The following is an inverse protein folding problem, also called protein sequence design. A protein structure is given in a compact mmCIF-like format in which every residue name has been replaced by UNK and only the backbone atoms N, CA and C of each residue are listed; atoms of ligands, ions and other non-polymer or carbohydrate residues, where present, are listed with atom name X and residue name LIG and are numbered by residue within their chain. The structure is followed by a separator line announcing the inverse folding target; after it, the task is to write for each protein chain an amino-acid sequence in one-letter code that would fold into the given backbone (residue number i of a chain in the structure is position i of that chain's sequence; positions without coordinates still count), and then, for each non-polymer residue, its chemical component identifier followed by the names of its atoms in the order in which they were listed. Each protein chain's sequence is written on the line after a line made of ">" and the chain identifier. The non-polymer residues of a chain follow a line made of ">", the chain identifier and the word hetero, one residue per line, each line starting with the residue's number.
data_IF_828893416905
#
_entry.id   IF_828893416905
#
_cell.length_a   1.000
_cell.length_b   1.000
_cell.length_c   1.000
_cell.angle_alpha   90.00
_cell.angle_beta   90.00
_cell.angle_gamma   90.00
#
_symmetry.space_group_name_H-M   'P 1'
#
loop_
_entity.id
_entity.type
_entity.pdbx_description
1 polymer ?
#
# COMPACT_ATOMS: atom_id res chain seq x y z
N UNK A 1 11.23 -7.11 10.05
CA UNK A 1 10.33 -6.01 9.85
C UNK A 1 10.75 -5.62 11.18
N UNK A 2 10.78 -4.22 11.32
CA UNK A 2 10.94 -3.61 12.35
C UNK A 2 10.03 -1.94 12.70
N UNK A 3 9.50 -2.03 13.24
CA UNK A 3 9.05 -0.45 13.94
C UNK A 3 9.21 0.66 14.72
N UNK A 4 9.54 1.64 14.01
CA UNK A 4 10.62 2.63 14.64
C UNK A 4 9.44 3.64 15.21
N UNK A 5 9.50 3.32 17.08
CA UNK A 5 8.65 3.69 17.60
C UNK A 5 8.52 5.71 17.64
N UNK A 6 9.58 6.14 17.50
CA UNK A 6 9.94 7.39 17.25
C UNK A 6 8.99 7.97 15.93
N UNK A 7 8.36 7.14 14.82
CA UNK A 7 7.49 7.62 13.89
C UNK A 7 6.30 6.96 14.21
N UNK A 8 5.88 6.63 15.22
CA UNK A 8 4.71 6.04 15.79
C UNK A 8 3.60 7.64 15.79
N UNK A 9 2.67 8.24 15.14
CA UNK A 9 1.47 8.79 14.99
C UNK A 9 0.59 8.46 15.44
N UNK A 10 0.35 8.94 17.14
CA UNK A 10 -0.75 8.46 18.08
C UNK A 10 -1.78 9.69 17.51
N UNK A 11 -2.69 9.41 16.89
CA UNK A 11 -4.02 10.43 16.59
C UNK A 11 -5.12 9.82 17.17
N UNK A 12 -6.39 10.23 17.59
CA UNK A 12 -7.23 10.27 18.43
C UNK A 12 -8.00 9.10 18.40
N UNK A 13 -7.81 8.30 16.69
CA UNK A 13 -8.71 7.49 16.50
C UNK A 13 -7.88 6.65 15.20
N UNK A 14 -6.81 6.42 15.54
CA UNK A 14 -5.76 5.45 14.79
C UNK A 14 -4.46 6.13 14.80
N UNK A 15 -3.50 4.36 15.10
CA UNK A 15 -2.08 4.47 15.34
C UNK A 15 -1.45 3.89 14.09
N UNK A 16 -0.92 5.07 13.43
CA UNK A 16 -0.13 4.80 12.37
C UNK A 16 1.77 4.59 13.07
N UNK A 17 2.22 3.69 12.14
CA UNK A 17 3.99 3.60 12.21
C UNK A 17 4.53 3.21 10.84
N UNK A 18 6.05 4.13 11.07
CA UNK A 18 7.03 3.71 9.85
C UNK A 18 7.63 2.86 10.43
N UNK A 19 7.66 1.39 9.40
CA UNK A 19 8.71 0.79 10.10
C UNK A 19 9.88 0.45 8.34
N UNK A 20 10.82 -0.76 9.01
CA UNK A 20 11.75 -0.92 7.99
C UNK A 20 11.32 -2.52 7.72
N UNK A 21 11.31 -2.58 6.73
CA UNK A 21 11.53 -4.28 5.91
C UNK A 21 12.81 -4.70 5.74
N UNK A 22 13.45 -5.48 6.12
CA UNK A 22 14.31 -6.04 5.91
C UNK A 22 14.04 -7.37 4.56
N UNK A 23 14.72 -7.65 4.00
CA UNK A 23 14.38 -8.86 2.79
C UNK A 23 15.82 -9.72 2.82
N UNK A 24 16.00 -10.63 2.58
CA UNK A 24 17.20 -11.36 2.58
C UNK A 24 17.00 -12.99 1.80
N UNK A 25 17.65 -13.21 1.08
CA UNK A 25 17.41 -14.91 0.26
C UNK A 25 18.90 -15.65 0.42
N UNK A 26 18.90 -16.12 1.35
CA UNK A 26 19.89 -17.09 1.73
C UNK A 26 20.56 -18.20 0.36
N UNK A 27 19.30 -18.45 -0.20
CA UNK A 27 19.25 -19.02 -1.73
C UNK A 27 19.48 -18.55 -3.20
N UNK A 28 20.31 -17.43 -2.58
CA UNK A 28 20.64 -16.27 -4.01
C UNK A 28 19.34 -16.17 -4.76
N UNK A 29 18.48 -16.19 -4.54
CA UNK A 29 16.83 -16.04 -5.49
C UNK A 29 16.53 -14.40 -5.68
N UNK A 30 17.17 -13.59 -4.62
CA UNK A 30 17.26 -12.37 -4.15
C UNK A 30 17.99 -11.65 -3.35
N UNK A 31 18.18 -10.30 -4.18
CA UNK A 31 19.50 -9.47 -3.51
C UNK A 31 18.96 -8.60 -2.39
N UNK A 32 19.88 -8.67 -1.43
CA UNK A 32 19.33 -8.19 0.34
C UNK A 32 18.66 -7.15 -0.29
N UNK A 33 17.22 -6.18 0.04
CA UNK A 33 16.85 -5.28 0.08
C UNK A 33 16.02 -4.75 1.42
N UNK A 34 16.43 -3.27 1.66
CA UNK A 34 15.55 -2.97 2.71
C UNK A 34 14.20 -1.67 2.32
N UNK A 35 13.09 -1.78 2.78
CA UNK A 35 12.63 -0.61 2.25
C UNK A 35 11.47 -0.35 3.59
N UNK A 36 10.83 0.84 3.35
CA UNK A 36 9.78 1.47 4.47
C UNK A 36 9.00 0.48 4.39
N UNK A 37 8.15 0.32 5.57
CA UNK A 37 6.21 0.37 5.38
C UNK A 37 5.46 0.96 6.33
N UNK A 38 4.16 1.66 6.08
CA UNK A 38 3.84 1.96 6.86
C UNK A 38 2.94 1.00 7.82
N UNK A 39 2.55 0.96 9.02
CA UNK A 39 1.65 -0.04 9.91
C UNK A 39 1.02 1.08 10.42
N UNK A 40 -0.28 -0.03 10.35
CA UNK A 40 -1.44 0.53 11.36
C UNK A 40 -2.21 -0.27 12.51
N UNK A 41 -2.01 0.03 13.31
CA UNK A 41 -1.90 -0.67 14.45
C UNK A 41 -2.97 -1.08 14.71
N UNK A 42 -4.19 -0.69 14.42
CA UNK A 42 -5.93 -1.55 14.90
C UNK A 42 -5.87 -2.58 14.22
N UNK A 43 -5.48 -2.40 12.72
CA UNK A 43 -6.09 -3.76 11.92
C UNK A 43 -4.82 -4.27 11.85
N UNK A 44 -3.56 -4.42 12.22
CA UNK A 44 -2.28 -4.96 11.57
C UNK A 44 -1.74 -5.34 10.32
N UNK A 45 -2.75 -4.52 9.61
CA UNK A 45 -2.72 -4.30 8.10
C UNK A 45 -0.92 -3.39 7.75
N UNK A 46 -0.20 -4.38 7.59
CA UNK A 46 0.97 -3.59 6.55
C UNK A 46 0.74 -2.72 5.41
N UNK A 47 1.01 -2.00 4.68
CA UNK A 47 1.59 -1.51 3.79
C UNK A 47 2.98 -1.48 2.98
N UNK A 48 3.23 -2.07 2.28
CA UNK A 48 4.87 -1.90 2.14
C UNK A 48 5.29 -1.32 1.09
N UNK A 49 5.80 -0.06 1.50
CA UNK A 49 5.85 1.12 0.22
C UNK A 49 7.11 0.90 -0.29
N UNK A 50 7.08 0.19 -1.33
CA UNK A 50 8.27 0.01 -2.01
C UNK A 50 7.69 -0.14 -3.80
N UNK A 51 8.29 1.11 -4.53
CA UNK A 51 8.41 0.60 -5.62
C UNK A 51 9.38 -0.01 -6.46
N UNK A 52 9.85 -0.72 -7.40
CA UNK A 52 11.09 -1.34 -8.00
C UNK A 52 11.76 -0.35 -7.99
N UNK A 53 12.01 1.09 -7.68
CA UNK A 53 12.55 2.31 -7.72
C UNK A 53 12.82 2.54 -6.32
N UNK A 54 12.12 2.55 -5.28
CA UNK A 54 12.39 2.83 -3.83
C UNK A 54 12.46 1.68 -2.72
N UNK A 55 12.80 0.52 -3.47
CA UNK A 55 13.46 -0.73 -2.75
C UNK A 55 14.93 -0.34 -3.16
N UNK A 56 15.84 0.36 -2.34
CA UNK A 56 17.10 -0.06 -1.98
C UNK A 56 17.59 -1.08 -2.10
N UNK A 57 18.10 -1.74 -3.40
CA UNK A 57 18.76 -2.98 -3.65
C UNK A 57 20.36 -2.67 -3.29
N UNK A 58 20.72 -3.24 -1.97
CA UNK A 58 22.31 -3.59 -1.89
C UNK A 58 22.21 -4.59 -2.17
N UNK A 59 22.89 -4.67 -3.39
CA UNK A 59 23.52 -5.69 -4.37
C UNK A 59 25.00 -6.40 -4.16
N UNK A 60 24.89 -6.76 -2.82
CA UNK A 60 26.05 -7.48 -2.62
C UNK A 60 25.41 -9.38 -2.77
N UNK A 61 26.85 -9.81 -4.20
CA UNK A 61 26.68 -11.02 -3.78
C UNK A 61 27.29 -11.68 -2.59
N UNK A 62 26.68 -12.72 -2.67
CA UNK A 62 27.35 -13.80 -1.15
C UNK A 62 28.06 -14.30 -1.54
N UNK A 63 29.20 -13.87 -2.88
CA UNK A 63 30.40 -14.58 -3.11
C UNK A 63 31.57 -13.70 -3.30
N UNK A 64 32.65 -14.02 -2.39
CA UNK A 64 33.93 -13.31 -2.14
C UNK A 64 33.73 -12.56 -0.56
N UNK A 65 35.10 -11.72 -0.56
CA UNK A 65 35.48 -10.70 0.64
C UNK A 65 34.05 -10.14 0.58
N UNK A 66 33.22 -9.97 1.62
CA UNK A 66 32.18 -9.07 2.10
C UNK A 66 32.89 -7.78 2.42
N UNK A 67 32.85 -6.52 1.96
CA UNK A 67 33.37 -5.25 2.63
C UNK A 67 31.94 -5.31 3.69
N UNK A 68 32.42 -5.47 5.41
CA UNK A 68 31.65 -5.06 6.11
C UNK A 68 30.95 -3.64 6.30
N UNK A 69 32.28 -3.01 6.13
CA UNK A 69 32.15 -1.26 6.60
C UNK A 69 31.23 -0.81 5.26
N UNK A 70 31.67 -1.29 4.09
CA UNK A 70 31.26 -0.87 3.06
C UNK A 70 29.29 -0.76 3.00
N UNK A 71 29.17 -2.56 3.51
CA UNK A 71 27.78 -2.96 3.72
C UNK A 71 26.63 -2.14 4.75
N UNK A 72 27.94 -2.11 6.14
CA UNK A 72 26.80 -1.20 7.34
C UNK A 72 26.48 0.39 6.90
N UNK A 73 27.56 1.08 5.88
CA UNK A 73 27.44 1.90 5.70
C UNK A 73 26.27 2.05 4.54
N UNK A 74 25.66 1.40 3.82
CA UNK A 74 24.64 1.34 2.39
C UNK A 74 23.53 0.76 3.97
N UNK A 75 23.71 -0.16 4.57
CA UNK A 75 22.08 0.03 5.30
C UNK A 75 21.47 1.14 5.97
N UNK A 76 22.85 1.77 6.70
CA UNK A 76 22.57 3.19 7.68
C UNK A 76 21.74 4.28 6.61
N UNK A 77 22.03 3.89 5.30
CA UNK A 77 22.08 5.06 4.16
C UNK A 77 20.63 4.64 3.74
N UNK A 78 20.26 3.41 3.81
CA UNK A 78 18.93 2.92 3.08
C UNK A 78 18.15 2.84 4.31
N UNK A 79 18.39 2.87 5.64
CA UNK A 79 17.29 3.14 6.77
C UNK A 79 17.10 4.74 6.94
N UNK A 80 18.09 5.82 6.13
CA UNK A 80 17.38 7.04 7.05
C UNK A 80 17.07 7.53 5.46
N UNK A 81 17.64 6.86 4.52
CA UNK A 81 16.00 7.48 2.96
C UNK A 81 14.83 6.34 3.40
N UNK A 82 14.47 5.74 3.95
CA UNK A 82 13.46 5.08 4.43
C UNK A 82 12.14 5.72 5.67
N UNK A 83 13.20 6.81 6.32
CA UNK A 83 12.85 7.53 7.19
C UNK A 83 12.27 8.65 6.68
N UNK A 84 13.13 9.45 5.52
CA UNK A 84 12.73 10.43 5.21
C UNK A 84 10.94 10.06 4.33
N UNK A 85 11.01 8.79 3.69
CA UNK A 85 9.92 8.48 2.58
C UNK A 85 8.92 7.92 3.92
N UNK A 86 9.13 7.03 4.68
CA UNK A 86 7.81 7.13 5.93
C UNK A 86 7.36 8.43 6.24
N UNK A 87 7.97 9.90 6.85
CA UNK A 87 7.39 10.70 6.88
C UNK A 87 6.33 11.41 5.41
N UNK A 88 6.97 11.20 4.57
CA UNK A 88 5.93 11.49 3.32
C UNK A 88 5.00 10.83 3.48
N UNK A 89 4.77 9.35 3.09
CA UNK A 89 3.98 8.30 3.73
C UNK A 89 3.02 9.16 4.55
N UNK A 90 3.31 9.40 5.62
CA UNK A 90 2.56 10.02 6.63
C UNK A 90 1.14 11.00 6.16
N UNK A 91 2.45 11.69 5.53
CA UNK A 91 1.41 13.39 4.88
C UNK A 91 0.39 12.95 4.30
N UNK A 92 0.92 11.95 3.15
CA UNK A 92 -0.08 10.98 1.83
C UNK A 92 -1.44 10.95 2.70
N UNK A 93 -1.14 9.67 3.43
CA UNK A 93 -2.20 8.95 4.01
C UNK A 93 -3.33 10.17 4.66
N UNK A 94 -2.59 11.31 5.14
CA UNK A 94 -3.48 12.05 5.82
C UNK A 94 -4.42 12.78 4.96
N UNK A 95 -3.73 13.24 3.57
CA UNK A 95 -4.05 13.89 2.84
C UNK A 95 -5.40 12.66 1.57
N UNK A 96 -5.19 11.72 1.83
CA UNK A 96 -6.02 10.56 1.27
C UNK A 96 -7.29 10.55 2.09
N UNK A 97 -7.13 10.55 3.26
CA UNK A 97 -8.61 10.76 3.68
C UNK A 97 -9.53 11.79 3.55
N UNK A 98 -8.81 12.49 3.13
CA UNK A 98 -9.67 13.81 2.13
C UNK A 98 -10.19 13.89 0.92
N UNK A 99 -9.63 13.04 -0.03
CA UNK A 99 -9.30 12.98 -1.55
C UNK A 99 -10.70 12.34 -1.31
N UNK A 100 -11.94 12.42 -2.02
CA UNK A 100 -13.27 11.64 -2.10
C UNK A 100 -12.94 11.04 -3.25
N UNK A 101 -13.92 10.17 -3.25
CA UNK A 101 -14.25 9.13 -4.46
C UNK A 101 -15.67 9.14 -4.64
N UNK A 102 -15.99 8.70 -5.83
CA UNK A 102 -17.52 8.39 -6.08
C UNK A 102 -17.87 7.35 -5.90
N UNK A 103 -18.67 6.56 -6.45
CA UNK A 103 -19.31 4.98 -6.11
C UNK A 103 -17.50 3.94 -5.99
N UNK A 104 -17.71 3.59 -4.72
CA UNK A 104 -16.55 2.63 -4.51
C UNK A 104 -16.47 1.17 -4.99
N UNK A 105 -17.38 0.80 -5.90
CA UNK A 105 -17.38 -0.77 -6.24
C UNK A 105 -17.08 0.01 -7.22
N UNK A 106 -17.53 0.62 -8.24
CA UNK A 106 -17.10 0.73 -9.70
C UNK A 106 -15.42 1.56 -9.64
N UNK A 107 -15.15 2.24 -8.64
CA UNK A 107 -13.73 2.94 -8.02
C UNK A 107 -12.61 2.13 -8.58
N UNK A 108 -12.80 0.94 -7.69
CA UNK A 108 -12.25 -0.35 -6.82
C UNK A 108 -12.14 -1.52 -8.39
N UNK A 109 -12.92 -1.64 -8.83
CA UNK A 109 -12.99 -2.32 -10.58
C UNK A 109 -12.55 -1.41 -11.00
N UNK A 110 -12.39 -0.37 -11.55
CA UNK A 110 -11.66 0.49 -12.67
C UNK A 110 -10.14 0.05 -12.36
N UNK A 111 -9.41 0.42 -10.87
CA UNK A 111 -8.30 0.60 -10.10
C UNK A 111 -7.62 -0.79 -10.78
N UNK A 112 -8.44 -2.25 -10.58
CA UNK A 112 -8.04 -3.45 -10.38
C UNK A 112 -7.69 -4.17 -12.26
N UNK A 113 -8.27 -3.33 -13.20
CA UNK A 113 -8.75 -3.12 -14.62
C UNK A 113 -7.26 -2.59 -15.27
N UNK A 114 -6.90 -1.41 -14.37
CA UNK A 114 -6.39 -0.24 -14.59
C UNK A 114 -4.67 -1.03 -14.13
N UNK A 115 -4.46 -1.89 -12.97
CA UNK A 115 -3.35 -2.99 -12.75
C UNK A 115 -2.89 -3.59 -13.66
N UNK A 116 -1.60 -3.44 -13.87
CA UNK A 116 -0.89 -4.32 -14.54
C UNK A 116 -0.59 -5.31 -14.09
N UNK A 117 -1.04 -5.92 -12.67
CA UNK A 117 -0.67 -6.74 -11.92
C UNK A 117 -1.72 -7.99 -12.23
N UNK A 118 -2.69 -7.53 -12.86
CA UNK A 118 -3.95 -8.75 -13.23
C UNK A 118 -4.61 -9.31 -12.15
N UNK A 119 -5.43 -8.17 -11.49
CA UNK A 119 -6.61 -8.66 -10.44
C UNK A 119 -7.42 -9.87 -10.74
N UNK A 120 -7.39 -10.69 -10.08
CA UNK A 120 -8.49 -11.58 -10.61
C UNK A 120 -10.04 -11.03 -10.02
N UNK A 121 -11.03 -11.36 -10.41
CA UNK A 121 -12.67 -10.84 -10.10
C UNK A 121 -12.58 -11.37 -8.31
N UNK A 122 -12.11 -12.36 -8.17
CA UNK A 122 -11.80 -13.25 -6.21
C UNK A 122 -11.44 -11.90 -6.31
N UNK A 123 -10.00 -11.86 -6.37
CA UNK A 123 -9.25 -10.57 -5.41
C UNK A 123 -9.80 -9.29 -5.42
N UNK A 124 -10.69 -8.86 -6.32
CA UNK A 124 -10.94 -7.70 -6.79
C UNK A 124 -12.40 -7.63 -5.41
N UNK A 125 -13.71 -8.82 -5.71
CA UNK A 125 -14.18 -8.80 -4.66
C UNK A 125 -13.91 -8.76 -3.22
N UNK A 126 -12.67 -9.34 -2.97
CA UNK A 126 -12.37 -9.12 -1.63
C UNK A 126 -11.93 -8.02 -1.30
N UNK A 127 -11.08 -7.28 -2.45
CA UNK A 127 -10.99 -5.71 -1.91
C UNK A 127 -12.47 -5.26 -1.52
N UNK A 128 -13.18 -5.09 -2.59
CA UNK A 128 -14.38 -4.20 -1.83
C UNK A 128 -14.87 -5.10 -0.99
N UNK A 129 -14.87 -6.36 -0.33
CA UNK A 129 -15.26 -6.50 0.66
C UNK A 129 -14.75 -5.85 2.21
N UNK A 130 -13.32 -5.74 2.09
CA UNK A 130 -12.07 -5.54 3.12
C UNK A 130 -12.74 -4.01 3.31
N UNK A 131 -12.64 -3.15 2.13
CA UNK A 131 -13.33 -1.80 1.97
C UNK A 131 -14.48 -1.92 2.98
N UNK A 132 -15.50 -2.31 2.75
CA UNK A 132 -16.81 -3.02 3.94
C UNK A 132 -16.62 -3.33 4.74
N UNK A 133 -15.53 -4.59 5.34
CA UNK A 133 -15.58 -4.42 6.54
C UNK A 133 -14.67 -3.54 7.62
N UNK A 134 -13.96 -2.46 6.52
CA UNK A 134 -13.03 -1.54 7.44
C UNK A 134 -14.15 -0.35 7.70
N UNK A 135 -15.18 -0.36 7.38
CA UNK A 135 -16.55 0.78 7.72
C UNK A 135 -16.94 0.96 9.15
N UNK A 136 -16.78 -0.41 9.59
CA UNK A 136 -17.21 -1.36 10.69
C UNK A 136 -16.21 -1.56 11.91
N UNK A 137 -15.07 -0.93 11.69
CA UNK A 137 -13.84 -0.67 12.60
C UNK A 137 -14.72 0.15 13.69
N UNK A 138 -13.71 -0.02 14.88
CA UNK A 138 -14.73 0.73 16.04
C UNK A 138 -14.12 1.97 16.37
N UNK A 139 -13.57 2.03 15.37
CA UNK A 139 -12.35 3.53 15.85
C UNK A 139 -12.66 4.62 14.53
N UNK A 140 -14.04 4.55 13.60
CA UNK A 140 -14.30 5.89 12.81
C UNK A 140 -13.23 6.26 11.92
N UNK A 141 -12.18 5.92 11.85
CA UNK A 141 -10.93 6.57 11.06
C UNK A 141 -10.91 6.14 9.69
N UNK A 142 -12.02 5.24 9.17
CA UNK A 142 -12.40 5.26 7.66
C UNK A 142 -13.18 5.48 6.90
N UNK A 143 -12.70 6.84 6.45
CA UNK A 143 -13.29 7.82 5.90
C UNK A 143 -14.14 7.39 4.99
N UNK A 144 -15.39 7.08 4.41
CA UNK A 144 -16.45 6.74 4.10
C UNK A 144 -16.27 7.10 2.68
N UNK A 145 -15.79 6.67 1.27
CA UNK A 145 -15.61 7.74 0.03
C UNK A 145 -14.40 8.33 -0.66
N UNK A 146 -13.63 7.79 0.50
CA UNK A 146 -12.36 8.09 0.19
C UNK A 146 -11.12 7.32 -0.35
N UNK A 147 -10.03 8.02 -0.81
CA UNK A 147 -8.85 7.41 -1.36
C UNK A 147 -8.40 6.14 -0.51
N UNK A 148 -7.93 7.34 1.03
CA UNK A 148 -8.17 5.91 2.10
C UNK A 148 -8.50 4.84 2.46
N UNK A 149 -10.10 5.26 2.47
CA UNK A 149 -10.47 4.09 2.22
C UNK A 149 -10.25 3.08 1.13
N UNK A 150 -10.42 3.31 -0.01
CA UNK A 150 -10.29 2.26 -1.21
C UNK A 150 -8.91 1.26 -0.81
N UNK A 151 -7.68 1.99 -0.33
CA UNK A 151 -6.55 1.53 -0.03
C UNK A 151 -6.63 0.52 1.17
N UNK A 152 -6.78 1.08 1.99
CA UNK A 152 -7.35 0.39 3.28
C UNK A 152 -7.85 -1.16 3.54
N UNK A 153 -9.13 -0.27 2.46
CA UNK A 153 -10.08 -1.88 1.47
C UNK A 153 -8.97 -3.00 1.30
N UNK A 154 -7.85 -2.83 0.03
CA UNK A 154 -7.37 -3.83 -0.24
C UNK A 154 -6.56 -4.28 0.45
N UNK A 155 -4.88 -3.35 1.49
CA UNK A 155 -4.14 -3.77 2.72
C UNK A 155 -4.73 -5.04 3.08
N UNK A 156 -6.44 -4.70 3.58
CA UNK A 156 -6.83 -5.35 4.91
C UNK A 156 -7.61 -7.03 3.59
N UNK A 157 -7.61 -7.02 2.03
CA UNK A 157 -8.13 -8.26 1.45
C UNK A 157 -6.68 -8.77 1.42
N UNK A 158 -5.06 -8.10 1.33
CA UNK A 158 -4.56 -9.13 1.72
C UNK A 158 -3.86 -9.71 2.48
N UNK A 159 -4.34 -9.36 3.97
CA UNK A 159 -4.23 -10.49 5.16
C UNK A 159 -4.93 -11.64 4.82
N UNK A 160 -6.19 -11.85 3.69
CA UNK A 160 -6.77 -13.20 3.72
C UNK A 160 -5.29 -14.35 2.52
N UNK A 161 -4.35 -13.15 2.09
CA UNK A 161 -3.52 -13.84 1.10
C UNK A 161 -2.11 -14.02 1.83
N UNK A 162 -1.26 -15.09 0.85
CA UNK A 162 0.27 -15.16 1.47
C UNK A 162 1.43 -15.03 0.18
N UNK A 163 2.12 -14.78 0.78
CA UNK A 163 3.11 -15.01 -0.27
C UNK A 163 3.24 -13.77 -1.53
N UNK A 164 3.35 -14.36 -2.60
CA UNK A 164 3.01 -13.14 -3.54
C UNK A 164 2.05 -12.52 -3.94
N UNK A 165 1.02 -13.03 -3.83
CA UNK A 165 -0.12 -12.65 -3.88
C UNK A 165 -0.40 -11.60 -2.90
N UNK A 166 -0.23 -11.62 -1.59
CA UNK A 166 -0.06 -10.72 -0.37
C UNK A 166 0.50 -9.50 -0.99
N UNK A 167 1.68 -9.54 -1.08
CA UNK A 167 2.92 -8.96 -1.39
C UNK A 167 2.58 -7.75 -2.66
N UNK A 168 2.23 -8.48 -3.79
CA UNK A 168 1.51 -7.80 -4.99
C UNK A 168 0.52 -6.72 -4.62
N UNK A 169 -0.58 -7.73 -3.70
CA UNK A 169 -1.75 -6.11 -3.43
C UNK A 169 -1.14 -4.92 -2.51
N UNK A 170 -0.37 -5.52 -1.50
CA UNK A 170 0.48 -4.80 -0.30
C UNK A 170 1.16 -3.55 -1.55
N UNK A 171 2.06 -3.70 -2.37
CA UNK A 171 2.84 -2.71 -3.14
C UNK A 171 1.93 -2.30 -4.28
N UNK A 172 0.46 -2.54 -4.55
CA UNK A 172 -0.20 -1.81 -5.27
C UNK A 172 -1.00 -0.85 -4.44
N UNK A 173 -1.12 -1.32 -2.91
CA UNK A 173 -1.97 -0.39 -2.15
C UNK A 173 -1.51 0.91 -2.08
N UNK A 174 0.26 1.01 -2.65
CA UNK A 174 0.89 1.80 -2.29
C UNK A 174 1.09 3.04 -3.36
N UNK A 175 1.34 1.77 -4.84
CA UNK A 175 1.06 2.40 -5.94
C UNK A 175 0.25 3.54 -6.19
N UNK A 176 -1.41 3.48 -5.80
CA UNK A 176 -2.46 3.85 -5.78
C UNK A 176 -2.33 4.88 -5.07
N UNK A 177 -1.99 4.79 -3.55
CA UNK A 177 -1.78 5.93 -3.41
C UNK A 177 -1.12 7.35 -3.47
N UNK A 178 0.21 6.67 -4.26
CA UNK A 178 1.49 7.43 -4.72
C UNK A 178 1.88 6.91 -5.77
N UNK A 179 1.85 7.05 -7.08
CA UNK A 179 1.95 7.01 -8.22
C UNK A 179 3.61 7.22 -8.47
N UNK A 180 3.97 8.21 -7.97
CA UNK A 180 5.15 8.92 -7.43
C UNK A 180 5.75 9.66 -6.74
N UNK A 181 7.14 9.21 -6.12
CA UNK A 181 7.37 9.63 -4.51
C UNK A 181 7.61 11.49 -4.31
N UNK A 182 7.54 11.70 -5.77
CA UNK A 182 7.63 13.46 -5.75
C UNK A 182 6.17 14.41 -6.28
N UNK A 183 4.53 12.92 -6.07
CA UNK A 183 3.97 13.58 -6.45
C UNK A 183 3.41 14.41 -5.11
N UNK A 184 3.15 15.71 -6.03
CA UNK A 184 2.35 16.84 -5.15
C UNK A 184 0.82 16.55 -4.27
N UNK A 185 0.20 16.43 -3.39
CA UNK A 185 -0.80 16.42 -2.84
C UNK A 185 -2.55 16.99 -4.13
N UNK A 186 -2.05 17.83 -5.30
CA UNK A 186 -3.07 18.17 -5.79
C UNK A 186 -2.99 17.25 -7.03
N UNK A 187 -1.59 16.77 -7.67
CA UNK A 187 -1.52 15.45 -8.59
C UNK A 187 -2.40 14.40 -8.06
N UNK A 188 -2.37 13.93 -6.80
CA UNK A 188 -2.75 12.54 -6.24
C UNK A 188 -4.48 13.16 -6.31
N UNK A 189 -5.08 14.17 -6.09
CA UNK A 189 -6.41 14.09 -5.64
C UNK A 189 -6.91 14.63 -6.99
N UNK A 190 -5.91 15.25 -8.05
CA UNK A 190 -6.51 14.97 -9.75
C UNK A 190 -6.79 13.49 -10.32
N UNK A 191 -5.37 12.58 -10.23
CA UNK A 191 -5.78 11.36 -10.08
C UNK A 191 -6.99 10.52 -9.81
N UNK A 192 -7.18 10.67 -8.71
CA UNK A 192 -8.21 10.02 -8.12
C UNK A 192 -9.61 10.15 -8.48
N UNK A 193 -9.83 12.04 -9.09
CA UNK A 193 -10.63 12.76 -9.74
C UNK A 193 -11.11 11.78 -11.30
N UNK A 194 -9.88 11.57 -12.23
CA UNK A 194 -9.83 10.47 -12.88
C UNK A 194 -10.47 9.18 -12.84
N UNK A 195 -9.97 8.59 -12.09
CA UNK A 195 -10.23 6.92 -11.69
C UNK A 195 -11.62 7.21 -11.87
N UNK A 196 -11.82 7.97 -10.59
CA UNK A 196 -13.47 8.04 -10.26
C UNK A 196 -14.49 8.52 -11.79
N UNK A 197 -14.07 9.53 -12.33
CA UNK A 197 -14.50 9.97 -13.80
C UNK A 197 -14.45 8.14 -14.52
N UNK A 198 -13.81 8.10 -14.61
CA UNK A 198 -13.80 6.57 -15.12
C UNK A 198 -14.56 5.29 -14.72
N UNK A 199 -14.61 5.17 -13.79
CA UNK A 199 -15.61 3.89 -12.98
C UNK A 199 -16.78 4.43 -13.30
N UNK A 200 -17.28 5.93 -12.95
CA UNK A 200 -18.62 6.18 -13.42
C UNK A 200 -19.22 5.62 -14.76
N UNK A 201 -18.43 5.76 -15.57
CA UNK A 201 -18.57 5.02 -17.02
C UNK A 201 -18.33 3.40 -17.22
N UNK A 202 -18.42 3.19 -16.31
CA UNK A 202 -18.56 1.26 -16.22
C UNK A 202 -19.92 0.70 -16.41
N UNK A 203 -20.37 -0.01 -17.35
CA UNK A 203 -21.47 -0.60 -17.49
C UNK A 203 -21.93 -1.80 -16.70
N UNK A 204 -23.34 -1.50 -15.98
CA UNK A 204 -23.66 -2.20 -15.10
C UNK A 204 -23.61 -3.91 -15.42
N UNK A 205 -23.09 -4.63 -16.53
CA UNK A 205 -22.96 -5.72 -16.77
C UNK A 205 -21.34 -6.14 -16.50
N UNK A 206 -20.39 -5.31 -16.46
CA UNK A 206 -18.80 -5.68 -15.75
C UNK A 206 -19.40 -5.54 -14.47
N UNK A 207 -20.21 -4.91 -13.96
CA UNK A 207 -20.38 -4.22 -12.36
C UNK A 207 -20.76 -5.77 -11.93
N UNK A 208 -22.13 -6.06 -12.25
CA UNK A 208 -22.84 -7.47 -11.79
C UNK A 208 -21.62 -8.75 -11.29
N UNK A 209 -20.73 -8.78 -12.61
CA UNK A 209 -19.07 -10.01 -12.38
C UNK A 209 -18.99 -9.25 -11.16
N UNK A 210 -18.85 -8.23 -9.92
CA UNK A 210 -18.44 -8.19 -8.98
C UNK A 210 -19.35 -7.89 -7.53
N UNK A 211 -20.20 -7.88 -8.01
CA UNK A 211 -21.09 -7.80 -6.69
C UNK A 211 -21.28 -9.11 -5.72
N UNK A 212 -21.19 -8.71 -4.96
CA UNK A 212 -21.91 -10.32 -3.96
C UNK A 212 -22.95 -10.91 -4.10
N UNK A 213 -23.37 -11.70 -4.60
CA UNK A 213 -24.67 -12.56 -5.11
C UNK A 213 -24.70 -13.00 -3.39
N UNK A 214 -25.91 -12.12 -2.92
CA UNK A 214 -26.03 -11.96 -1.32
C UNK A 214 -26.50 -13.44 -1.25
N UNK A 215 -25.62 -14.33 0.03
CA UNK A 215 -26.45 -15.13 1.18
C UNK A 215 -27.63 -14.20 1.83
#
# INVERSE_FOLDING_TARGET
>A
NILLPDYMKSEPDSDYGVGISFKNSEIRNAAFSVSPFLFRAICLNGMIWGRANSEIKINQRHMGNIDIVELQEQVRTAIAVALTQGNDLLTLMGHSKKVKVGNVLPTIVQLARDSQDNFTIEQTKAWHKGYLDSLHERNGDVHENSAFGVVNGLTRAAQNYTGATREKMEKYASFILSPHIDSDLQAISKRWGQVSDRADNLSDKVLNQYQFVGV
#
